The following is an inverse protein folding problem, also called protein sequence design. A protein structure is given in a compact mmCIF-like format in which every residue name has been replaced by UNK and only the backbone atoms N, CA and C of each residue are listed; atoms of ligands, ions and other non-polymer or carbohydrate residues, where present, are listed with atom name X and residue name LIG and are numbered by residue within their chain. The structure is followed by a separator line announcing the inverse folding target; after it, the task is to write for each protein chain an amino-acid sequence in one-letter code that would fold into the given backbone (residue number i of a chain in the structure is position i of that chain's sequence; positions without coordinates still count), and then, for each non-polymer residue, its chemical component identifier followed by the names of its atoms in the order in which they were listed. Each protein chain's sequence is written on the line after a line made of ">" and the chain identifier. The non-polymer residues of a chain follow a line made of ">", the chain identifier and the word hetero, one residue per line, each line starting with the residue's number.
data_IF_813835332290
#
_entry.id   IF_813835332290
#
_cell.length_a   1.000
_cell.length_b   1.000
_cell.length_c   1.000
_cell.angle_alpha   90.00
_cell.angle_beta   90.00
_cell.angle_gamma   90.00
#
_symmetry.space_group_name_H-M   'P 1'
#
loop_
_entity.id
_entity.type
_entity.pdbx_description
1 polymer ?
#
# COMPACT_ATOMS: atom_id res chain seq x y z
N UNK A 1 -19.67 -26.63 8.48
CA UNK A 1 -18.55 -25.81 9.41
C UNK A 1 -17.65 -25.73 8.95
N UNK A 2 -16.78 -25.08 8.28
CA UNK A 2 -15.56 -25.70 7.69
C UNK A 2 -14.78 -24.72 8.99
N UNK A 3 -13.83 -26.23 9.37
CA UNK A 3 -13.35 -26.14 10.65
C UNK A 3 -11.61 -25.76 10.37
N UNK A 4 -11.69 -24.15 10.35
CA UNK A 4 -10.55 -23.20 9.75
C UNK A 4 -9.23 -23.77 10.46
N UNK A 5 -8.65 -24.80 10.55
CA UNK A 5 -7.96 -25.02 11.87
C UNK A 5 -6.43 -23.60 11.20
N UNK A 6 -6.42 -22.96 11.74
CA UNK A 6 -5.16 -21.91 12.01
C UNK A 6 -3.43 -22.67 11.91
N UNK A 7 -3.34 -23.29 11.50
CA UNK A 7 -1.81 -23.61 11.04
C UNK A 7 -0.77 -22.58 11.27
N UNK A 8 -0.08 -22.72 12.82
CA UNK A 8 1.14 -21.74 13.11
C UNK A 8 2.02 -21.99 11.64
N UNK A 9 2.52 -22.92 11.23
CA UNK A 9 3.30 -23.77 10.61
C UNK A 9 2.98 -22.80 9.27
N UNK A 10 1.85 -23.07 8.33
CA UNK A 10 1.22 -21.99 7.44
C UNK A 10 1.59 -20.31 7.26
N UNK A 11 1.06 -19.89 8.57
CA UNK A 11 1.38 -18.44 8.66
C UNK A 11 3.26 -18.23 8.60
N UNK A 12 3.70 -19.06 9.29
CA UNK A 12 5.15 -18.96 9.51
C UNK A 12 5.71 -19.06 7.89
N UNK A 13 5.11 -20.15 7.10
CA UNK A 13 6.23 -20.55 5.99
C UNK A 13 5.65 -19.01 4.73
N UNK A 14 4.10 -18.56 5.11
CA UNK A 14 3.28 -17.33 4.35
C UNK A 14 4.87 -16.12 4.21
N UNK A 15 4.99 -15.84 5.43
CA UNK A 15 5.84 -14.85 6.61
C UNK A 15 7.02 -14.93 5.54
N UNK A 16 7.65 -15.91 5.64
CA UNK A 16 8.89 -16.19 4.92
C UNK A 16 8.96 -15.73 3.49
N UNK A 17 7.91 -16.34 2.77
CA UNK A 17 7.88 -16.52 1.17
C UNK A 17 7.55 -15.09 1.40
N UNK A 18 6.76 -13.77 2.09
CA UNK A 18 6.17 -12.63 1.83
C UNK A 18 8.39 -11.93 2.05
N UNK A 19 9.17 -12.19 2.69
CA UNK A 19 10.19 -11.50 3.01
C UNK A 19 10.60 -12.19 1.79
N UNK A 20 10.85 -13.21 1.28
CA UNK A 20 11.90 -13.77 0.41
C UNK A 20 11.40 -13.29 -1.16
N UNK A 21 10.04 -12.46 -1.28
CA UNK A 21 9.69 -12.27 -2.50
C UNK A 21 9.58 -10.76 -2.38
N UNK A 22 10.01 -9.70 -1.48
CA UNK A 22 10.93 -8.79 -1.56
C UNK A 22 11.99 -8.08 -2.36
N UNK A 23 11.58 -7.86 -3.65
CA UNK A 23 12.46 -7.32 -4.59
C UNK A 23 13.02 -5.68 -4.31
N UNK A 24 13.55 -5.22 -3.34
CA UNK A 24 13.86 -3.71 -3.65
C UNK A 24 13.69 -2.92 -4.97
N UNK A 25 12.56 -2.36 -5.50
CA UNK A 25 12.68 -1.42 -6.21
C UNK A 25 13.95 0.33 -6.24
N UNK A 26 14.68 0.16 -7.05
CA UNK A 26 15.51 1.26 -6.74
C UNK A 26 14.60 2.90 -6.64
N UNK A 27 15.39 3.72 -6.17
CA UNK A 27 14.61 5.27 -6.10
C UNK A 27 13.99 5.76 -7.08
N UNK A 28 12.45 5.34 -7.29
CA UNK A 28 11.49 6.01 -8.23
C UNK A 28 11.48 7.19 -7.68
N UNK A 29 11.24 8.45 -9.05
CA UNK A 29 11.47 9.61 -8.44
C UNK A 29 9.29 9.66 -8.39
N UNK A 30 8.86 9.93 -7.25
CA UNK A 30 7.62 10.06 -7.05
C UNK A 30 6.94 11.48 -6.96
N UNK A 31 5.69 11.97 -7.59
CA UNK A 31 5.43 12.73 -7.42
C UNK A 31 4.69 13.19 -6.12
N UNK A 32 4.86 14.12 -5.42
CA UNK A 32 4.21 14.38 -4.06
C UNK A 32 3.72 15.98 -4.00
N UNK A 33 2.10 15.75 -3.68
CA UNK A 33 1.42 16.61 -3.43
C UNK A 33 1.24 16.82 -1.77
N UNK A 34 0.96 17.94 -1.56
CA UNK A 34 0.48 18.43 0.03
C UNK A 34 -1.17 18.94 0.14
N UNK A 35 -1.35 18.31 1.17
CA UNK A 35 -3.14 18.15 1.59
C UNK A 35 -3.26 19.73 1.83
N UNK A 36 -4.16 20.68 1.05
CA UNK A 36 -4.21 22.09 1.52
C UNK A 36 -5.40 22.19 2.40
N UNK A 37 -6.05 21.31 2.17
CA UNK A 37 -7.35 21.45 3.10
C UNK A 37 -8.14 20.12 3.84
N UNK A 38 -9.20 19.63 4.58
CA UNK A 38 -9.56 18.30 4.56
C UNK A 38 -11.21 18.11 5.73
N UNK A 39 -11.94 18.00 4.88
CA UNK A 39 -13.94 17.97 5.27
C UNK A 39 -14.62 17.73 5.20
N UNK A 40 -15.08 16.76 5.85
CA UNK A 40 -16.52 15.52 5.59
C UNK A 40 -15.59 14.41 4.92
N UNK A 41 -14.82 14.02 4.80
CA UNK A 41 -14.09 12.96 4.34
C UNK A 41 -13.63 13.52 2.66
N UNK A 42 -13.28 14.15 2.30
CA UNK A 42 -13.14 15.56 1.14
C UNK A 42 -11.68 16.27 1.32
N UNK A 43 -10.61 15.62 0.60
CA UNK A 43 -9.32 16.61 0.86
C UNK A 43 -8.84 17.07 -0.53
N UNK A 44 -8.63 18.29 -0.50
CA UNK A 44 -7.90 19.29 -1.72
C UNK A 44 -6.48 19.25 -1.31
N UNK A 45 -6.21 18.31 -2.02
CA UNK A 45 -4.29 18.22 -2.36
C UNK A 45 -4.01 19.27 -3.96
N UNK A 46 -2.91 20.37 -3.56
CA UNK A 46 -2.06 21.07 -4.27
C UNK A 46 -0.85 20.22 -4.42
N UNK A 47 -0.32 20.43 -5.63
CA UNK A 47 0.89 19.45 -6.52
C UNK A 47 0.45 18.43 -7.54
N UNK A 48 1.16 17.39 -7.20
CA UNK A 48 0.78 16.07 -8.44
C UNK A 48 0.88 16.76 -9.84
N UNK A 49 1.48 17.24 -10.63
CA UNK A 49 1.22 17.84 -12.26
C UNK A 49 0.98 16.57 -13.11
N UNK A 50 1.18 15.00 -13.08
CA UNK A 50 0.80 14.21 -13.49
C UNK A 50 -0.25 13.53 -12.82
N UNK A 51 -0.78 14.09 -12.48
CA UNK A 51 -2.02 12.69 -11.94
C UNK A 51 -3.28 13.12 -12.93
N UNK A 52 -3.49 11.37 -12.71
CA UNK A 52 -4.72 10.91 -13.42
C UNK A 52 -5.97 11.17 -12.89
N UNK A 53 -7.13 11.00 -13.62
CA UNK A 53 -8.53 11.31 -13.30
C UNK A 53 -9.12 9.75 -12.63
N UNK A 54 -8.99 9.72 -11.04
CA UNK A 54 -9.17 8.33 -10.44
C UNK A 54 -8.26 7.84 -9.73
N UNK A 55 -6.84 8.36 -10.63
CA UNK A 55 -5.87 7.65 -9.62
C UNK A 55 -5.95 7.29 -8.08
#
# INVERSE_FOLDING_TARGET
>A
MAELSISPDAIRDALKDFVAAYEPSGAAATEVGTVVDAADGIAHVEGLPGVMANE
#
